data_IF_582403261760
#
_entry.id   IF_582403261760
#
_cell.length_a   1.000
_cell.length_b   1.000
_cell.length_c   1.000
_cell.angle_alpha   90.00
_cell.angle_beta   90.00
_cell.angle_gamma   90.00
#
_symmetry.space_group_name_H-M   'P 1'
#
loop_
_entity.id
_entity.type
_entity.pdbx_description
1 polymer ?
#
# COMPACT_ATOMS: atom_id res chain seq x y z
N UNK A 1 -14.62 2.86 14.21
CA UNK A 1 -13.93 2.41 13.03
C UNK A 1 -13.08 1.27 13.43
N UNK A 2 -12.93 0.18 13.08
CA UNK A 2 -11.88 -0.62 13.30
C UNK A 2 -11.04 -0.48 11.47
N UNK A 3 -9.79 -1.03 11.40
CA UNK A 3 -9.65 -0.92 10.11
C UNK A 3 -9.24 -2.88 10.47
N UNK A 4 -9.25 -3.02 9.25
CA UNK A 4 -8.46 -4.47 8.86
C UNK A 4 -7.45 -4.47 8.48
N UNK A 5 -6.62 -5.68 7.89
CA UNK A 5 -5.77 -6.14 6.95
C UNK A 5 -6.59 -6.55 5.54
N UNK A 6 -5.65 -6.16 4.63
CA UNK A 6 -6.35 -6.88 3.44
C UNK A 6 -5.17 -7.04 2.17
N UNK A 7 -4.32 -6.90 2.71
CA UNK A 7 -3.40 -7.06 1.73
C UNK A 7 -1.70 -7.66 2.78
N UNK A 8 -1.16 -8.32 1.84
CA UNK A 8 0.03 -9.09 2.87
C UNK A 8 0.95 -9.50 1.51
N UNK A 9 1.79 -8.68 1.22
CA UNK A 9 3.23 -8.97 -0.02
C UNK A 9 4.91 -9.33 0.95
N UNK A 10 5.17 -10.29 0.66
CA UNK A 10 6.91 -11.11 1.16
C UNK A 10 7.52 -10.56 0.15
N UNK A 11 9.32 -11.01 0.86
CA UNK A 11 10.14 -10.61 -0.24
C UNK A 11 10.02 -12.61 -0.68
N UNK A 12 10.07 -12.82 -1.88
CA UNK A 12 10.63 -14.38 -2.40
C UNK A 12 11.99 -14.28 -1.99
N UNK A 13 12.96 -13.59 -1.79
CA UNK A 13 14.51 -13.53 -1.64
C UNK A 13 14.82 -13.66 -0.02
N UNK A 14 13.56 -12.95 0.64
CA UNK A 14 13.61 -12.75 2.45
C UNK A 14 12.96 -12.50 3.15
N UNK A 15 12.20 -13.40 3.38
CA UNK A 15 10.79 -14.09 3.62
C UNK A 15 10.29 -13.01 5.05
N UNK A 16 11.55 -12.75 5.86
CA UNK A 16 11.49 -11.73 7.01
C UNK A 16 10.87 -10.27 6.70
N UNK A 17 11.53 -9.68 5.77
CA UNK A 17 10.60 -8.55 5.01
C UNK A 17 9.22 -8.53 4.43
N UNK A 18 8.73 -8.36 4.91
CA UNK A 18 7.17 -8.08 4.60
C UNK A 18 6.40 -6.70 4.55
N UNK A 19 5.76 -6.58 3.65
CA UNK A 19 4.67 -5.41 3.66
C UNK A 19 2.99 -5.87 3.93
N UNK A 20 2.56 -5.03 4.27
CA UNK A 20 0.74 -5.20 4.70
C UNK A 20 -0.10 -4.08 4.60
N UNK A 21 -0.81 -3.87 4.31
CA UNK A 21 -2.00 -2.63 4.38
C UNK A 21 -3.62 -3.44 5.15
N UNK A 22 -3.46 -2.45 6.15
CA UNK A 22 -4.68 -1.93 6.54
C UNK A 22 -5.87 -1.00 6.03
N UNK A 23 -7.16 -1.34 6.26
CA UNK A 23 -7.61 -0.42 5.43
C UNK A 23 -9.50 -0.18 6.34
N UNK A 24 -9.36 1.00 6.59
CA UNK A 24 -10.67 1.24 7.71
C UNK A 24 -11.98 1.27 6.37
N UNK A 25 -13.31 0.62 6.39
CA UNK A 25 -14.06 0.55 5.70
C UNK A 25 -15.55 0.73 6.43
N UNK A 26 -16.41 1.35 5.73
CA UNK A 26 -17.96 0.94 6.24
C UNK A 26 -18.57 1.33 4.77
N UNK A 27 -19.53 0.33 4.37
CA UNK A 27 -20.40 0.41 3.37
C UNK A 27 -21.67 0.26 3.61
N UNK A 28 -22.68 1.43 2.92
CA UNK A 28 -24.13 1.03 2.85
C UNK A 28 -24.48 0.67 1.78
N UNK A 29 -25.87 0.37 1.59
CA UNK A 29 -26.48 0.70 -0.11
C UNK A 29 -26.44 1.87 -0.50
N UNK A 30 -26.20 3.16 0.35
CA UNK A 30 -26.36 4.34 -0.12
C UNK A 30 -24.89 5.35 -0.43
N UNK A 31 -24.17 4.12 0.84
CA UNK A 31 -22.60 5.15 0.99
C UNK A 31 -21.48 3.77 1.12
N UNK A 32 -20.33 4.92 0.52
CA UNK A 32 -18.51 3.97 0.76
C UNK A 32 -18.04 5.24 1.61
N UNK A 33 -17.99 4.85 3.05
CA UNK A 33 -16.81 5.53 3.43
C UNK A 33 -15.65 4.76 3.27
N UNK A 34 -14.76 4.99 2.80
CA UNK A 34 -13.61 4.41 2.62
C UNK A 34 -12.09 5.35 2.97
N UNK A 35 -11.46 4.81 4.13
CA UNK A 35 -10.56 4.97 4.41
C UNK A 35 -10.56 5.66 5.86
N UNK A 36 -9.48 6.42 6.73
CA UNK A 36 -9.87 6.76 8.15
C UNK A 36 -8.73 6.03 8.80
N UNK A 37 -8.86 6.11 10.08
CA UNK A 37 -7.74 5.79 11.38
C UNK A 37 -7.37 4.66 11.33
N UNK A 38 -6.57 4.10 11.28
CA UNK A 38 -5.76 2.52 10.74
C UNK A 38 -5.59 1.96 9.30
N UNK A 39 -5.85 2.90 8.39
CA UNK A 39 -5.63 2.73 7.38
C UNK A 39 -4.32 3.15 6.91
N UNK A 40 -3.60 1.86 6.48
CA UNK A 40 -2.11 2.53 6.35
C UNK A 40 -0.84 1.29 5.45
N UNK A 41 0.03 1.89 5.14
CA UNK A 41 1.11 0.58 4.58
C UNK A 41 2.11 0.11 5.66
N UNK A 42 2.20 -0.76 5.92
CA UNK A 42 2.93 -1.12 7.06
C UNK A 42 3.90 -2.11 6.41
N UNK A 43 5.36 -2.04 6.97
CA UNK A 43 6.62 -3.32 6.57
C UNK A 43 6.82 -3.29 7.92
N UNK A 44 7.41 -5.05 7.59
CA UNK A 44 8.04 -5.59 8.67
C UNK A 44 9.39 -6.09 8.11
N UNK A 45 10.35 -6.31 9.39
CA UNK A 45 11.97 -6.70 9.17
C UNK A 45 12.43 -8.09 10.16
N UNK A 46 11.37 -8.34 10.38
CA UNK A 46 10.89 -9.57 11.51
C UNK A 46 10.27 -10.78 11.53
N UNK A 47 9.78 -10.91 10.40
CA UNK A 47 8.97 -11.60 9.86
C UNK A 47 7.61 -11.75 10.66
N UNK A 48 7.10 -10.27 10.80
CA UNK A 48 5.84 -9.84 10.98
C UNK A 48 5.71 -10.18 12.56
N UNK A 49 6.54 -9.96 13.48
CA UNK A 49 6.87 -10.03 14.96
C UNK A 49 6.46 -8.54 15.36
N UNK A 50 7.03 -7.29 14.40
CA UNK A 50 7.23 -5.85 14.66
C UNK A 50 6.83 -5.67 13.20
N UNK A 51 6.11 -4.12 13.50
CA UNK A 51 5.53 -3.61 11.66
C UNK A 51 5.61 -2.03 12.17
N UNK A 52 5.97 -1.29 11.44
CA UNK A 52 6.21 0.02 11.46
C UNK A 52 5.08 0.31 9.97
N UNK A 53 4.89 1.71 10.40
CA UNK A 53 4.03 2.36 9.54
C UNK A 53 4.87 2.95 8.72
N UNK A 54 4.57 2.91 7.29
CA UNK A 54 5.39 3.43 5.77
C UNK A 54 4.51 4.67 5.91
N UNK A 55 4.95 5.61 6.15
CA UNK A 55 4.81 7.12 6.50
C UNK A 55 5.95 7.81 5.44
N UNK A 56 7.04 7.24 4.85
CA UNK A 56 8.10 7.55 4.54
C UNK A 56 8.30 9.00 3.58
N UNK A 57 9.30 9.73 3.27
CA UNK A 57 9.51 10.30 2.06
C UNK A 57 8.78 9.90 0.68
N UNK A 58 7.76 10.85 0.13
CA UNK A 58 7.41 11.41 -1.17
C UNK A 58 6.29 10.52 -0.95
N UNK A 59 5.21 9.98 0.06
CA UNK A 59 3.74 9.31 0.44
C UNK A 59 3.16 10.22 0.22
N UNK A 60 1.75 10.54 0.10
CA UNK A 60 0.81 11.19 -0.04
C UNK A 60 0.30 11.41 2.04
N UNK A 61 0.19 12.56 1.77
CA UNK A 61 -0.10 13.01 3.42
C UNK A 61 -1.74 12.85 3.33
N UNK A 62 -2.52 12.56 4.51
CA UNK A 62 -3.88 12.96 4.98
C UNK A 62 -4.51 11.43 5.04
N UNK A 63 -5.84 11.39 4.33
CA UNK A 63 -6.42 10.05 4.76
C UNK A 63 -6.05 9.00 3.63
N UNK A 64 -5.71 8.05 4.63
CA UNK A 64 -5.93 6.53 3.27
C UNK A 64 -6.79 5.71 3.23
N UNK A 65 -6.89 5.59 1.89
CA UNK A 65 -8.18 4.29 1.39
C UNK A 65 -7.37 3.01 1.30
N UNK A 66 -7.52 2.05 0.78
CA UNK A 66 -6.97 1.08 0.20
C UNK A 66 -5.59 0.99 -0.38
N UNK A 67 -4.99 0.19 0.26
CA UNK A 67 -2.98 0.07 -0.61
C UNK A 67 -2.90 -1.06 -0.80
N UNK A 68 -2.75 -1.12 -2.09
CA UNK A 68 -2.67 -2.57 -2.60
C UNK A 68 -0.63 -2.62 -2.95
N UNK A 69 0.53 -3.34 -2.29
CA UNK A 69 1.62 -3.61 -2.51
C UNK A 69 2.20 -4.65 -3.14
N UNK A 70 3.62 -4.20 -4.00
CA UNK A 70 3.98 -5.67 -4.78
C UNK A 70 5.10 -5.36 -4.61
N UNK A 71 5.82 -6.20 -4.08
CA UNK A 71 7.80 -6.55 -4.32
C UNK A 71 8.38 -7.22 -5.38
N UNK A 72 8.94 -6.49 -6.42
CA UNK A 72 9.78 -7.87 -7.53
C UNK A 72 10.47 -8.84 -6.90
N UNK A 73 9.95 -9.91 -7.97
CA UNK A 73 11.04 -10.97 -7.08
C UNK A 73 12.16 -11.05 -7.74
N UNK A 74 12.33 -10.23 -8.58
CA UNK A 74 14.18 -10.11 -9.50
C UNK A 74 14.98 -8.68 -8.82
N UNK A 75 14.24 -7.83 -7.61
CA UNK A 75 14.98 -6.95 -7.12
C UNK A 75 14.02 -6.76 -5.83
N UNK A 76 14.27 -6.89 -4.39
CA UNK A 76 13.98 -7.46 -3.03
C UNK A 76 13.70 -5.92 -3.05
N UNK A 77 14.74 -5.05 -3.05
CA UNK A 77 14.40 -3.62 -2.74
C UNK A 77 13.44 -2.53 -3.44
N UNK A 78 12.93 -3.34 -4.73
CA UNK A 78 11.81 -2.57 -5.27
C UNK A 78 10.57 -2.94 -5.18
N UNK A 79 9.85 -1.81 -4.87
CA UNK A 79 8.96 -2.17 -4.38
C UNK A 79 7.14 -1.38 -4.90
N UNK A 80 6.40 -1.42 -5.15
CA UNK A 80 5.03 -0.99 -5.23
C UNK A 80 4.26 -0.91 -4.59
N UNK A 81 3.60 0.01 -5.04
CA UNK A 81 2.01 0.60 -4.06
C UNK A 81 1.27 1.86 -4.85
N UNK A 82 -0.04 0.90 -4.74
CA UNK A 82 -1.07 1.72 -5.22
C UNK A 82 -2.10 2.38 -4.09
N UNK A 83 -2.17 3.28 -4.14
CA UNK A 83 -2.93 4.21 -2.66
C UNK A 83 -4.37 4.77 -3.10
N UNK A 84 -4.89 4.68 -2.28
CA UNK A 84 -5.95 5.47 -2.36
C UNK A 84 -5.96 7.01 -1.77
N UNK A 85 -5.84 7.57 -2.19
CA UNK A 85 -5.88 9.14 -1.28
C UNK A 85 -6.14 9.90 -2.36
N UNK A 86 -6.52 11.74 -2.47
CA UNK A 86 -6.35 12.48 -2.76
C UNK A 86 -5.60 12.77 -3.84
N UNK A 87 -4.12 12.84 -3.22
CA UNK A 87 -3.02 13.22 -4.08
C UNK A 87 -2.12 11.63 -4.13
N UNK A 88 -3.16 10.46 -4.47
CA UNK A 88 -2.60 9.13 -4.67
C UNK A 88 -3.04 8.77 -5.71
N UNK A 89 -2.34 7.40 -5.83
CA UNK A 89 -1.79 6.82 -7.16
C UNK A 89 -0.81 5.79 -7.16
N UNK A 90 0.19 5.33 -7.70
CA UNK A 90 1.09 4.58 -8.29
C UNK A 90 2.72 5.30 -7.82
N UNK A 91 3.29 4.25 -6.72
CA UNK A 91 4.76 4.92 -6.77
C UNK A 91 5.11 3.39 -6.45
N UNK A 92 6.46 3.91 -6.33
CA UNK A 92 7.51 3.38 -6.58
C UNK A 92 8.31 3.54 -5.57
N UNK A 93 9.39 2.33 -4.98
CA UNK A 93 10.84 2.72 -4.17
C UNK A 93 11.28 1.52 -4.96
N UNK A 94 12.58 2.03 -4.66
CA UNK A 94 13.96 1.66 -5.43
C UNK A 94 14.95 1.38 -3.90
N UNK A 95 14.35 1.08 -2.70
CA UNK A 95 15.27 1.35 -1.33
C UNK A 95 14.50 0.21 -0.05
N UNK A 96 13.87 -0.18 -0.64
CA UNK A 96 12.95 -1.23 0.42
C UNK A 96 11.73 -0.36 0.88
N UNK A 97 11.14 0.79 0.85
CA UNK A 97 10.47 1.91 0.91
C UNK A 97 10.80 2.54 1.93
N UNK A 98 11.85 3.02 2.01
CA UNK A 98 12.42 3.83 2.94
C UNK A 98 12.18 5.61 2.51
N UNK A 99 12.15 5.59 0.62
CA UNK A 99 11.91 6.17 0.33
C UNK A 99 10.94 5.94 -1.33
N UNK A 100 9.86 6.90 -1.51
CA UNK A 100 9.12 6.66 -2.18
C UNK A 100 9.07 7.49 -3.70
N UNK A 101 9.10 7.32 -5.15
CA UNK A 101 8.44 8.30 -6.20
C UNK A 101 7.15 8.16 -6.76
N UNK A 102 6.73 8.69 -6.86
CA UNK A 102 4.96 8.79 -7.69
C UNK A 102 5.74 8.40 -9.17
N UNK A 103 4.97 7.36 -9.10
CA UNK A 103 5.15 6.96 -11.00
C UNK A 103 3.58 7.60 -11.90
N UNK A 104 2.66 7.26 -11.23
CA UNK A 104 1.56 8.07 -11.70
C UNK A 104 0.44 8.58 -10.97
N UNK A 105 0.36 9.97 -11.17
CA UNK A 105 -0.75 10.42 -9.80
C UNK A 105 -2.50 10.29 -10.95
N UNK A 106 -2.60 9.63 -12.08
CA UNK A 106 -3.73 9.66 -12.97
C UNK A 106 -5.24 9.03 -12.03
N UNK A 107 -6.06 10.03 -11.96
CA UNK A 107 -7.05 9.70 -10.80
C UNK A 107 -7.77 8.45 -10.98
N UNK A 108 -8.06 8.17 -12.23
CA UNK A 108 -8.70 6.72 -13.21
C UNK A 108 -7.56 5.54 -12.25
N UNK A 109 -6.71 5.05 -12.36
CA UNK A 109 -5.90 4.41 -11.04
C UNK A 109 -6.41 4.18 -9.69
N UNK A 110 -6.73 5.26 -9.50
CA UNK A 110 -7.62 5.03 -8.09
C UNK A 110 -9.41 5.22 -8.08
N UNK A 111 -9.87 5.48 -8.99
CA UNK A 111 -11.54 5.11 -9.32
C UNK A 111 -12.04 3.87 -8.91
N UNK A 112 -12.65 3.69 -8.17
CA UNK A 112 -12.80 1.86 -7.74
C UNK A 112 -11.66 1.62 -7.36
N UNK A 113 -10.67 1.47 -6.72
CA UNK A 113 -9.37 1.47 -6.23
C UNK A 113 -9.63 -0.43 -5.29
N UNK A 114 -11.01 -0.48 -5.05
CA UNK A 114 -11.24 -1.88 -4.46
C UNK A 114 -11.47 -2.82 -5.75
N UNK A 115 -11.89 -2.80 -7.08
CA UNK A 115 -11.85 -3.65 -7.82
C UNK A 115 -10.74 -3.93 -8.92
N UNK A 116 -9.98 -2.74 -9.46
CA UNK A 116 -9.20 -2.67 -10.43
C UNK A 116 -7.34 -2.66 -10.20
N UNK A 117 -7.50 -2.13 -8.83
CA UNK A 117 -5.53 -1.61 -8.26
C UNK A 117 -5.05 -2.52 -8.06
N UNK A 118 -4.80 -3.73 -8.68
CA UNK A 118 -3.96 -4.58 -8.11
C UNK A 118 -2.32 -4.23 -9.65
N UNK A 119 -1.25 -4.43 -8.57
CA UNK A 119 -0.05 -4.19 -9.76
C UNK A 119 0.46 -5.60 -9.60
N UNK A 120 0.66 -6.18 -10.53
CA UNK A 120 1.56 -7.13 -10.76
C UNK A 120 2.88 -7.05 -11.36
N UNK A 121 3.95 -6.93 -11.01
CA UNK A 121 5.35 -6.76 -11.67
C UNK A 121 6.11 -8.19 -11.00
N UNK A 122 6.62 -8.78 -12.45
CA UNK A 122 7.42 -9.82 -12.16
C UNK A 122 8.54 -10.08 -12.95
N UNK A 123 8.93 -8.74 -13.29
CA UNK A 123 10.66 -8.18 -13.86
C UNK A 123 10.81 -7.05 -13.62
#
# INVERSE_FOLDING_TARGET
>A
MTAGVVDLCLDPNNPRIMYASSWSIRRTPYSLESGGPGSALWKSTDSGETWTISANQGLPKGTWGIVWSQRIPVNSDRVYAIIENENGGVFSSDDGGKTWDAQSKDRNLRQRAWYYSRIYATQ
#
